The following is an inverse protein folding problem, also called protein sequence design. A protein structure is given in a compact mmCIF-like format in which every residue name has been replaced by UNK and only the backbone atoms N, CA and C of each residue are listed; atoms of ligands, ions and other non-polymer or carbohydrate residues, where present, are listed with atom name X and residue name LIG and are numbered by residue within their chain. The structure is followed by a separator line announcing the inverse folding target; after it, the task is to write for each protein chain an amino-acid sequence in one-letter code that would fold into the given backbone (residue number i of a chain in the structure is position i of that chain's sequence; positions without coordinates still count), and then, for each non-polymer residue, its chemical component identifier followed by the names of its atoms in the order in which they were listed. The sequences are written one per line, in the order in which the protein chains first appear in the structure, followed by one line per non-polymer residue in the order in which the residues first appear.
data_IF_186168190325
#
_entry.id   IF_186168190325
#
_cell.length_a   1.000
_cell.length_b   1.000
_cell.length_c   1.000
_cell.angle_alpha   90.00
_cell.angle_beta   90.00
_cell.angle_gamma   90.00
#
_symmetry.space_group_name_H-M   'P 1'
#
loop_
_entity.id
_entity.type
_entity.pdbx_description
1 polymer ?
#
# COMPACT_ATOMS: atom_id res chain seq x y z
N UNK A 1 -7.98 -6.69 17.44
CA UNK A 1 -7.84 -8.07 17.23
C UNK A 1 -9.36 -8.25 17.60
N UNK A 2 -10.02 -9.27 16.01
CA UNK A 2 -11.14 -9.76 16.45
C UNK A 2 -11.05 -11.00 16.43
N UNK A 3 -12.16 -12.04 17.16
CA UNK A 3 -11.70 -13.27 16.97
C UNK A 3 -11.64 -13.60 15.57
N UNK A 4 -11.59 -14.67 15.30
CA UNK A 4 -10.82 -15.49 13.94
C UNK A 4 -10.39 -14.71 12.80
N UNK A 5 -9.50 -13.33 13.48
CA UNK A 5 -9.03 -12.76 12.22
C UNK A 5 -7.38 -13.83 12.13
N UNK A 6 -6.82 -12.67 10.68
CA UNK A 6 -5.31 -13.26 11.17
C UNK A 6 -4.50 -12.42 11.39
N UNK A 7 -3.70 -12.43 11.90
CA UNK A 7 -2.57 -11.80 12.52
C UNK A 7 -1.23 -12.09 11.60
N UNK A 8 -0.73 -10.63 10.93
CA UNK A 8 0.23 -10.43 10.41
C UNK A 8 1.81 -9.95 11.54
N UNK A 9 2.38 -10.62 11.71
CA UNK A 9 3.47 -9.66 12.23
C UNK A 9 4.60 -9.42 11.59
N UNK A 10 4.66 -8.34 11.53
CA UNK A 10 5.32 -7.39 10.33
C UNK A 10 6.55 -7.03 11.56
N UNK A 11 7.67 -6.24 10.71
CA UNK A 11 8.61 -5.91 11.12
C UNK A 11 8.62 -4.44 11.29
N UNK A 12 8.54 -3.68 12.28
CA UNK A 12 8.02 -2.31 11.91
C UNK A 12 9.78 -1.71 12.61
N UNK A 13 9.53 -0.51 12.30
CA UNK A 13 10.88 0.73 12.43
C UNK A 13 10.76 0.58 13.94
N UNK A 14 10.01 1.07 14.69
CA UNK A 14 9.40 0.63 16.13
C UNK A 14 9.34 -0.27 16.79
N UNK A 15 8.86 -1.58 16.24
CA UNK A 15 8.47 -2.78 16.93
C UNK A 15 8.78 -4.14 16.57
N UNK A 16 9.18 -4.36 17.15
CA UNK A 16 8.60 -6.19 16.11
C UNK A 16 7.57 -6.38 16.10
N UNK A 17 6.82 -6.70 15.12
CA UNK A 17 5.64 -7.54 15.56
C UNK A 17 5.20 -8.87 16.00
N UNK A 18 6.76 -9.37 16.00
CA UNK A 18 6.59 -10.91 16.57
C UNK A 18 6.53 -10.74 17.90
N UNK A 19 7.02 -9.90 19.11
CA UNK A 19 6.42 -9.84 20.24
C UNK A 19 4.89 -9.87 20.50
N UNK A 20 4.12 -9.57 19.74
CA UNK A 20 2.24 -9.40 19.59
C UNK A 20 2.15 -10.54 18.93
N UNK A 21 2.38 -11.75 19.14
CA UNK A 21 1.84 -13.33 18.71
C UNK A 21 1.25 -13.51 19.47
N UNK A 22 1.53 -14.03 20.83
CA UNK A 22 1.05 -14.70 22.18
C UNK A 22 -0.61 -13.32 22.12
N UNK A 23 -0.02 -12.26 22.39
CA UNK A 23 -1.49 -11.58 22.88
C UNK A 23 -2.52 -11.46 21.46
N UNK A 24 -2.08 -11.78 20.65
CA UNK A 24 -2.73 -11.61 19.27
C UNK A 24 -3.70 -13.33 19.33
N UNK A 25 -2.67 -14.23 19.34
CA UNK A 25 -3.58 -15.01 19.91
C UNK A 25 -4.54 -15.43 20.99
N UNK A 26 -4.05 -15.32 22.61
CA UNK A 26 -5.02 -14.63 23.49
C UNK A 26 -6.16 -13.64 23.14
N UNK A 27 -6.06 -13.06 22.17
CA UNK A 27 -7.32 -12.15 21.30
C UNK A 27 -8.04 -12.58 20.24
N UNK A 28 -7.49 -13.99 19.82
CA UNK A 28 -8.79 -14.76 19.36
C UNK A 28 -7.85 -14.79 17.82
N UNK A 29 -6.82 -14.48 17.51
CA UNK A 29 -6.19 -15.13 16.41
C UNK A 29 -6.44 -16.35 15.81
N UNK A 30 -6.75 -16.56 14.63
CA UNK A 30 -6.90 -18.37 14.53
C UNK A 30 -5.61 -18.48 13.51
N UNK A 31 -5.05 -17.64 12.97
CA UNK A 31 -3.80 -17.27 11.95
C UNK A 31 -2.82 -16.49 12.17
N UNK A 32 -1.71 -16.88 11.78
CA UNK A 32 -0.31 -16.10 12.43
C UNK A 32 0.59 -16.26 10.92
N UNK A 33 0.53 -15.22 10.36
CA UNK A 33 1.64 -14.75 9.47
C UNK A 33 3.20 -14.09 9.87
N UNK A 34 4.54 -14.93 10.02
CA UNK A 34 5.86 -14.59 10.72
C UNK A 34 6.63 -14.65 9.95
N UNK A 35 7.66 -14.19 9.95
CA UNK A 35 9.12 -13.96 9.69
C UNK A 35 9.75 -15.21 10.50
N UNK A 36 9.61 -15.87 11.62
CA UNK A 36 10.11 -16.73 12.64
C UNK A 36 9.21 -17.37 13.07
N UNK A 37 9.44 -18.61 13.40
CA UNK A 37 8.38 -19.27 13.92
C UNK A 37 8.60 -19.12 15.49
N UNK A 38 7.58 -19.21 16.28
CA UNK A 38 7.80 -18.26 17.98
C UNK A 38 8.10 -20.08 18.60
N UNK A 39 8.89 -20.01 19.73
CA UNK A 39 9.26 -21.56 20.71
C UNK A 39 8.15 -22.06 20.96
N UNK A 40 7.10 -21.85 20.90
CA UNK A 40 5.97 -22.70 21.71
C UNK A 40 5.24 -22.21 20.40
N UNK A 41 3.95 -23.15 20.25
CA UNK A 41 3.22 -23.39 19.02
C UNK A 41 2.11 -23.88 19.94
N UNK A 42 0.87 -23.05 19.40
CA UNK A 42 -0.40 -23.15 19.60
C UNK A 42 -0.92 -24.41 18.57
N UNK A 43 -1.22 -25.14 19.20
CA UNK A 43 -2.30 -26.03 17.86
C UNK A 43 -3.49 -26.17 17.29
N UNK A 44 -4.14 -24.79 18.15
CA UNK A 44 -5.37 -24.78 17.26
C UNK A 44 -4.93 -23.21 16.67
N UNK A 45 -3.67 -22.68 16.15
CA UNK A 45 -3.30 -21.76 15.17
C UNK A 45 -2.51 -22.31 14.33
N UNK A 46 -3.33 -21.14 12.94
CA UNK A 46 -2.34 -21.79 11.72
C UNK A 46 -1.43 -20.95 11.44
N UNK A 47 0.35 -21.08 12.12
CA UNK A 47 1.38 -20.64 11.66
C UNK A 47 1.62 -20.36 10.18
N UNK A 48 1.75 -19.65 9.36
CA UNK A 48 2.56 -19.25 8.01
C UNK A 48 4.10 -18.55 8.20
N UNK A 49 4.55 -19.31 8.02
CA UNK A 49 5.88 -18.90 7.62
C UNK A 49 6.45 -17.91 6.61
N UNK A 50 6.87 -16.54 6.23
CA UNK A 50 7.20 -16.12 5.24
C UNK A 50 8.57 -15.70 5.15
N UNK A 51 9.29 -14.90 3.68
CA UNK A 51 10.45 -14.38 3.84
C UNK A 51 10.53 -13.04 4.29
N UNK A 52 9.12 -12.56 4.18
CA UNK A 52 8.76 -10.75 4.46
C UNK A 52 7.38 -10.88 4.67
N UNK A 53 7.08 -10.49 6.08
CA UNK A 53 5.51 -9.95 6.45
C UNK A 53 4.94 -9.13 5.84
N UNK A 54 5.81 -8.08 5.54
CA UNK A 54 5.12 -6.85 4.59
C UNK A 54 4.93 -6.93 3.52
N UNK A 55 5.65 -7.65 2.74
CA UNK A 55 5.19 -7.95 1.26
C UNK A 55 4.22 -9.03 0.97
N UNK A 56 4.11 -9.94 2.65
CA UNK A 56 2.67 -11.00 2.36
C UNK A 56 1.83 -10.39 2.60
N UNK A 57 1.70 -8.95 3.63
CA UNK A 57 0.74 -8.01 4.04
C UNK A 57 -0.37 -7.34 2.85
N UNK A 58 0.97 -7.57 1.79
CA UNK A 58 0.53 -6.47 0.40
C UNK A 58 -0.15 -7.38 -0.40
N UNK A 59 0.22 -8.63 -0.85
CA UNK A 59 -0.28 -9.88 -1.32
C UNK A 59 -1.38 -10.05 -0.72
N UNK A 60 -1.65 -10.22 0.35
CA UNK A 60 -2.99 -10.70 1.20
C UNK A 60 -4.12 -10.06 1.42
N UNK A 61 -3.63 -8.61 1.63
CA UNK A 61 -4.71 -7.35 1.10
C UNK A 61 -5.53 -7.15 -0.16
N UNK A 62 -4.31 -7.43 -1.00
CA UNK A 62 -4.97 -7.18 -2.52
C UNK A 62 -5.69 -8.52 -2.77
N UNK A 63 -5.60 -9.69 -2.07
CA UNK A 63 -6.57 -10.92 -2.73
C UNK A 63 -7.42 -10.83 -1.49
N UNK A 64 -7.93 -10.20 -0.83
CA UNK A 64 -9.25 -10.01 0.23
C UNK A 64 -9.52 -9.26 -0.03
N UNK A 65 -9.42 -8.58 -0.78
CA UNK A 65 -10.26 -7.20 -1.36
C UNK A 65 -10.77 -7.38 -2.92
N UNK A 66 -10.43 -8.74 -3.07
CA UNK A 66 -10.67 -9.38 -4.29
C UNK A 66 -10.07 -8.24 -5.14
N UNK A 67 -8.88 -7.84 -5.49
CA UNK A 67 -7.29 -7.70 -6.14
C UNK A 67 -8.23 -6.36 -7.15
N UNK A 68 -8.61 -5.41 -6.45
CA UNK A 68 -9.74 -4.09 -6.84
C UNK A 68 -8.78 -3.15 -7.89
N UNK A 69 -7.60 -3.23 -7.84
CA UNK A 69 -6.78 -2.41 -8.56
C UNK A 69 -6.56 -3.09 -10.47
N UNK A 70 -6.97 -4.28 -10.30
CA UNK A 70 -7.06 -5.02 -11.73
C UNK A 70 -8.13 -4.35 -12.37
N UNK A 71 -9.11 -3.72 -11.52
CA UNK A 71 -10.69 -3.67 -12.29
C UNK A 71 -10.70 -2.11 -12.44
N UNK A 72 -10.00 -1.10 -12.12
CA UNK A 72 -9.53 0.12 -12.15
C UNK A 72 -8.56 0.48 -13.12
N UNK A 73 -8.27 1.39 -13.73
CA UNK A 73 -6.96 2.18 -14.27
C UNK A 73 -6.56 3.21 -13.42
N UNK A 74 -5.17 1.92 -12.44
CA UNK A 74 -4.52 2.85 -11.35
C UNK A 74 -2.92 3.49 -11.60
N UNK A 75 -3.11 4.46 -11.41
CA UNK A 75 -1.80 5.56 -11.76
C UNK A 75 -1.04 6.29 -10.48
N UNK A 76 0.33 5.16 -10.53
CA UNK A 76 1.12 5.67 -9.08
C UNK A 76 2.05 7.12 -9.65
N UNK A 77 1.84 8.25 -9.10
CA UNK A 77 2.84 9.33 -8.89
C UNK A 77 3.62 9.22 -8.28
N UNK A 78 5.48 9.13 -8.33
CA UNK A 78 5.91 9.41 -7.77
C UNK A 78 7.03 10.27 -8.05
N UNK A 79 7.93 10.58 -7.10
CA UNK A 79 9.13 11.81 -7.29
C UNK A 79 9.22 12.45 -5.63
N UNK A 80 10.46 13.12 -5.81
CA UNK A 80 10.69 13.99 -4.51
C UNK A 80 9.59 15.24 -4.13
N UNK A 81 9.20 16.40 -5.12
CA UNK A 81 8.06 17.06 -4.88
C UNK A 81 6.94 17.05 -6.35
N UNK A 82 5.98 17.36 -5.99
CA UNK A 82 4.70 17.31 -6.98
C UNK A 82 3.96 16.63 -6.76
N UNK A 83 4.41 15.51 -6.17
CA UNK A 83 3.23 14.42 -6.49
C UNK A 83 2.01 14.57 -5.90
N UNK A 84 1.91 15.63 -4.78
CA UNK A 84 0.27 15.62 -4.39
C UNK A 84 -0.59 16.80 -5.55
N UNK A 85 0.57 17.52 -6.31
CA UNK A 85 -0.30 18.43 -7.29
C UNK A 85 -0.44 18.10 -7.94
N UNK A 86 0.74 17.04 -8.78
CA UNK A 86 -0.11 15.98 -10.10
C UNK A 86 -1.33 15.28 -9.72
N UNK A 87 -1.33 14.38 -8.79
CA UNK A 87 -2.53 13.45 -8.17
C UNK A 87 -3.69 14.33 -8.47
N UNK A 88 -3.72 15.76 -7.63
CA UNK A 88 -5.11 16.75 -7.79
C UNK A 88 -5.38 16.54 -9.35
N UNK A 89 -4.32 17.26 -9.84
CA UNK A 89 -4.61 17.75 -11.44
C UNK A 89 -5.52 16.88 -12.27
N UNK A 90 -4.55 15.44 -12.16
CA UNK A 90 -4.95 14.77 -13.12
C UNK A 90 -6.54 14.00 -12.52
N UNK A 91 -6.70 14.34 -11.19
CA UNK A 91 -8.08 14.01 -10.80
C UNK A 91 -9.18 15.13 -11.00
N UNK A 92 -8.99 16.29 -11.22
CA UNK A 92 -9.76 17.37 -11.36
C UNK A 92 -9.77 17.47 -12.90
N UNK A 93 -9.31 16.82 -13.63
CA UNK A 93 -8.88 16.79 -15.23
C UNK A 93 -9.71 16.01 -15.42
N UNK A 94 -9.95 14.57 -15.37
CA UNK A 94 -10.56 13.41 -15.50
C UNK A 94 -12.24 13.92 -15.15
N UNK A 95 -12.67 14.24 -13.85
CA UNK A 95 -13.59 14.52 -13.19
C UNK A 95 -14.27 15.70 -14.19
N UNK A 96 -13.09 16.80 -14.67
CA UNK A 96 -14.31 17.69 -15.42
C UNK A 96 -14.29 17.20 -16.97
N UNK A 97 -13.73 15.95 -17.34
CA UNK A 97 -13.94 14.91 -18.60
C UNK A 97 -15.35 14.46 -18.34
N UNK A 98 -16.03 14.26 -17.08
CA UNK A 98 -16.93 13.80 -16.67
C UNK A 98 -16.45 11.69 -16.64
N UNK A 99 -15.61 11.74 -16.37
CA UNK A 99 -14.40 10.82 -16.52
C UNK A 99 -14.50 9.91 -14.33
N UNK A 100 -15.36 9.56 -14.35
CA UNK A 100 -15.56 8.77 -12.67
C UNK A 100 -13.94 8.28 -12.17
N UNK A 101 -13.39 8.75 -11.20
CA UNK A 101 -11.75 9.10 -11.05
C UNK A 101 -11.86 8.72 -9.52
N UNK A 102 -11.22 8.56 -9.19
CA UNK A 102 -10.63 9.10 -7.16
C UNK A 102 -9.05 9.15 -7.25
N UNK A 103 -8.45 9.96 -5.96
CA UNK A 103 -7.56 10.07 -5.51
C UNK A 103 -6.98 9.52 -4.27
N UNK A 104 -5.85 9.40 -4.18
CA UNK A 104 -5.04 9.04 -2.68
C UNK A 104 -3.54 9.30 -2.59
N UNK A 105 -3.91 10.65 -1.51
CA UNK A 105 -2.96 11.63 -1.70
C UNK A 105 -2.68 12.03 -0.19
N UNK A 106 -1.59 12.34 -0.11
CA UNK A 106 -0.65 13.04 1.53
C UNK A 106 -2.19 13.68 2.19
N UNK A 107 -2.94 14.92 1.25
CA UNK A 107 -3.90 15.46 2.02
C UNK A 107 -5.08 14.67 2.28
N UNK A 108 -5.88 13.43 1.31
CA UNK A 108 -6.62 13.14 1.82
C UNK A 108 -6.92 11.91 0.49
N UNK A 109 -7.90 11.13 0.65
CA UNK A 109 -8.78 10.32 -0.29
C UNK A 109 -9.72 10.61 -0.76
N UNK A 110 -9.97 10.87 -2.03
CA UNK A 110 -11.08 11.31 -2.41
C UNK A 110 -11.73 10.71 -3.67
N UNK A 111 -13.22 10.20 -3.41
CA UNK A 111 -13.71 9.79 -4.47
C UNK A 111 -14.85 9.84 -4.38
N UNK A 112 -15.77 10.14 -5.87
CA UNK A 112 -17.73 10.64 -5.62
C UNK A 112 -17.63 11.41 -4.65
N UNK A 113 -18.53 11.49 -3.67
CA UNK A 113 -18.90 11.99 -2.37
C UNK A 113 -18.09 11.78 -1.16
N UNK A 114 -17.62 11.09 -1.40
CA UNK A 114 -16.42 10.16 -0.22
C UNK A 114 -15.20 11.21 0.07
N UNK A 115 -14.85 11.34 1.31
CA UNK A 115 -13.54 12.07 1.24
C UNK A 115 -13.30 11.16 2.99
N UNK A 116 -11.50 11.08 2.68
CA UNK A 116 -11.03 10.52 4.29
C UNK A 116 -9.73 11.16 4.45
N UNK A 117 -9.70 11.69 5.94
CA UNK A 117 -8.47 12.26 5.92
C UNK A 117 -7.35 10.85 6.05
N UNK A 118 -5.82 11.84 5.64
CA UNK A 118 -5.04 10.49 5.07
C UNK A 118 -3.47 11.02 6.43
N UNK A 119 -3.57 9.64 7.02
CA UNK A 119 -1.89 9.86 7.74
C UNK A 119 -1.07 9.95 7.06
N UNK A 120 -0.72 9.13 5.95
CA UNK A 120 0.46 9.25 5.55
C UNK A 120 0.15 8.97 3.99
N UNK A 121 1.40 9.97 3.38
CA UNK A 121 1.54 9.75 1.98
C UNK A 121 1.21 8.80 1.01
N UNK A 122 0.87 7.60 1.12
CA UNK A 122 0.94 6.36 0.58
C UNK A 122 0.35 5.13 2.35
N UNK A 123 -0.86 5.42 1.88
CA UNK A 123 -1.38 4.78 3.13
C UNK A 123 -0.97 2.98 3.00
N UNK A 124 -1.39 2.20 4.24
CA UNK A 124 -0.65 1.24 4.38
C UNK A 124 -1.58 0.23 3.63
N UNK A 125 -1.34 -0.98 3.28
CA UNK A 125 -1.73 -1.76 2.41
C UNK A 125 -3.22 -2.79 2.24
N UNK A 126 -3.96 -2.53 3.53
CA UNK A 126 -5.23 -2.89 4.07
C UNK A 126 -6.03 -1.30 3.33
N UNK A 127 -5.80 -0.86 3.58
CA UNK A 127 -6.14 0.60 3.67
C UNK A 127 -6.20 1.38 1.89
N UNK A 128 -5.65 0.90 1.69
CA UNK A 128 -5.40 1.23 -0.82
C UNK A 128 -6.17 0.13 -0.79
N UNK A 129 -6.36 -1.17 -0.34
CA UNK A 129 -6.97 -1.98 -1.09
C UNK A 129 -8.65 -1.84 -0.63
N UNK A 130 -8.94 -1.31 0.73
CA UNK A 130 -9.99 -1.09 0.85
C UNK A 130 -11.00 0.04 0.35
N UNK A 131 -10.27 1.17 -0.48
CA UNK A 131 -10.50 2.36 -1.16
C UNK A 131 -10.86 1.63 -2.28
N UNK A 132 -9.73 1.33 -2.89
CA UNK A 132 -9.84 0.92 -4.06
C UNK A 132 -10.86 0.23 -4.33
N UNK A 133 -11.96 -1.00 -3.38
CA UNK A 133 -12.93 -2.02 -3.47
C UNK A 133 -13.76 -1.27 -3.62
N UNK A 134 -14.06 0.02 -2.24
CA UNK A 134 -14.83 0.69 -2.49
C UNK A 134 -15.00 1.62 -3.58
N UNK A 135 -14.31 2.32 -4.36
CA UNK A 135 -14.17 2.56 -6.00
C UNK A 135 -14.65 1.77 -7.05
N UNK A 136 -14.10 0.64 -7.05
CA UNK A 136 -14.64 -0.19 -8.04
C UNK A 136 -16.35 -0.19 -7.97
N UNK A 137 -16.67 -1.14 -6.36
CA UNK A 137 -17.79 -1.05 -6.11
C UNK A 137 -19.19 0.52 -6.72
N UNK A 138 -18.38 1.61 -7.21
CA UNK A 138 -18.95 2.44 -7.23
C UNK A 138 -18.57 3.21 -8.27
N UNK A 139 -18.37 1.92 -9.67
CA UNK A 139 -17.78 2.30 -10.61
C UNK A 139 -16.93 3.20 -10.88
N UNK A 140 -15.78 3.52 -10.01
CA UNK A 140 -14.55 4.45 -10.69
C UNK A 140 -14.14 3.58 -11.65
N UNK A 141 -13.39 4.36 -12.28
CA UNK A 141 -12.38 3.84 -13.30
C UNK A 141 -11.01 4.30 -13.76
N UNK A 142 -10.77 5.37 -13.37
CA UNK A 142 -9.85 5.79 -12.88
C UNK A 142 -8.87 5.61 -11.19
N UNK A 143 -8.21 5.50 -10.67
CA UNK A 143 -7.53 5.99 -9.27
C UNK A 143 -6.00 6.74 -9.82
N UNK A 144 -5.84 7.67 -9.03
CA UNK A 144 -4.03 8.56 -9.05
C UNK A 144 -3.68 8.24 -7.57
N UNK A 145 -2.86 7.68 -7.43
CA UNK A 145 -2.20 7.44 -6.06
C UNK A 145 -0.72 8.41 -6.37
N UNK A 146 -0.51 8.99 -4.80
CA UNK A 146 0.77 9.06 -4.53
C UNK A 146 1.56 7.72 -3.88
N UNK A 147 2.64 7.47 -4.87
CA UNK A 147 3.81 6.57 -4.59
C UNK A 147 5.13 7.14 -3.45
N UNK A 148 5.08 7.35 -2.29
CA UNK A 148 6.21 7.59 -1.55
C UNK A 148 7.38 6.84 -1.27
N UNK A 149 8.66 7.17 -1.61
CA UNK A 149 9.82 6.51 -1.04
C UNK A 149 9.26 5.10 0.20
N UNK A 150 8.89 6.00 1.30
CA UNK A 150 8.74 4.91 2.46
C UNK A 150 7.55 4.33 2.18
N UNK A 151 6.43 4.40 1.45
CA UNK A 151 5.37 3.44 0.55
C UNK A 151 6.34 2.12 0.32
N UNK A 152 6.57 2.65 -0.49
CA UNK A 152 7.71 1.75 -1.66
C UNK A 152 8.60 0.49 -0.93
N UNK A 153 9.55 1.40 0.17
CA UNK A 153 10.41 0.94 0.52
C UNK A 153 9.92 -0.29 2.26
N UNK A 154 8.30 -0.07 2.29
CA UNK A 154 7.45 -0.68 3.87
C UNK A 154 6.51 -1.65 3.15
N UNK A 155 6.47 -1.80 1.36
CA UNK A 155 5.41 -2.77 0.63
C UNK A 155 4.20 -2.23 1.02
N UNK A 156 4.16 -1.11 0.54
CA UNK A 156 2.71 -1.17 0.84
C UNK A 156 1.88 -1.19 -0.26
N UNK A 157 2.37 -1.35 -1.20
CA UNK A 157 1.99 -0.83 -2.60
C UNK A 157 1.94 -2.29 -3.35
N UNK A 158 2.70 -3.59 -2.60
CA UNK A 158 2.54 -4.84 -3.11
C UNK A 158 1.46 -5.53 -3.49
N UNK A 159 1.36 -5.90 -4.22
CA UNK A 159 0.01 -7.18 -4.94
C UNK A 159 -1.06 -5.79 -6.02
N UNK A 160 -0.41 -4.55 -5.84
CA UNK A 160 -1.00 -3.87 -6.86
C UNK A 160 -0.99 -3.71 -8.41
N UNK A 161 -1.65 -3.82 -8.97
CA UNK A 161 -1.54 -3.60 -10.40
C UNK A 161 -1.67 -2.16 -11.22
N UNK A 162 -0.87 -2.23 -11.17
CA UNK A 162 -0.99 -0.41 -11.76
C UNK A 162 -0.45 -0.51 -13.37
N UNK A 163 -1.64 0.43 -14.03
CA UNK A 163 -1.75 0.59 -15.34
C UNK A 163 -0.33 1.71 -16.15
N UNK A 164 0.03 2.67 -15.13
CA UNK A 164 1.54 3.24 -15.37
C UNK A 164 1.81 4.29 -14.23
N UNK A 165 2.90 4.71 -14.26
CA UNK A 165 3.49 5.48 -13.86
C UNK A 165 3.97 6.74 -14.35
N UNK A 166 4.42 7.63 -12.99
CA UNK A 166 4.75 8.84 -13.52
C UNK A 166 5.63 9.57 -12.46
N UNK A 167 6.51 9.71 -13.17
CA UNK A 167 7.87 10.27 -12.48
C UNK A 167 7.76 12.08 -12.67
N UNK A 168 8.18 12.44 -11.23
CA UNK A 168 8.29 14.17 -11.47
C UNK A 168 9.29 14.37 -11.17
N UNK A 169 10.11 14.55 -10.15
CA UNK A 169 11.31 14.76 -10.09
C UNK A 169 12.37 13.93 -9.02
N UNK A 170 13.31 14.17 -9.35
CA UNK A 170 14.51 13.53 -7.60
C UNK A 170 15.53 14.59 -7.27
N UNK A 171 15.72 15.02 -6.10
CA UNK A 171 16.32 15.93 -5.35
C UNK A 171 16.47 14.89 -4.09
N UNK A 172 18.03 15.50 -3.33
CA UNK A 172 18.24 15.27 -2.24
C UNK A 172 17.13 15.33 -1.07
N UNK A 173 16.08 14.06 -0.30
CA UNK A 173 15.38 14.18 0.84
C UNK A 173 15.23 13.08 1.41
N UNK A 174 14.64 12.76 2.30
CA UNK A 174 14.62 11.67 3.32
C UNK A 174 15.67 10.82 3.17
N UNK A 175 16.89 11.17 3.75
CA UNK A 175 18.60 10.99 3.78
C UNK A 175 18.44 10.41 5.35
N UNK A 176 17.75 10.56 5.93
CA UNK A 176 17.70 10.31 7.27
C UNK A 176 16.97 8.77 7.22
N UNK A 177 16.25 8.59 6.38
CA UNK A 177 15.51 6.98 6.04
C UNK A 177 16.44 6.07 5.69
N UNK A 178 16.58 6.71 3.89
CA UNK A 178 17.04 5.93 2.89
C UNK A 178 19.07 5.92 3.66
N UNK A 179 19.61 6.58 4.03
CA UNK A 179 20.65 6.68 4.59
C UNK A 179 21.74 7.38 3.19
N UNK A 180 21.31 7.01 2.12
CA UNK A 180 22.41 7.42 1.11
C UNK A 180 20.97 7.97 -0.24
N UNK A 181 21.37 9.24 -1.48
CA UNK A 181 20.76 8.90 -1.84
C UNK A 181 20.65 8.22 -3.26
N UNK A 182 21.70 7.05 -3.41
CA UNK A 182 21.14 6.19 -4.64
C UNK A 182 20.83 5.17 -3.69
N UNK A 183 20.33 4.97 -2.31
CA UNK A 183 18.92 3.92 -1.80
C UNK A 183 17.73 4.84 -2.21
N UNK A 184 17.96 6.04 -2.03
CA UNK A 184 16.66 6.96 -1.99
C UNK A 184 15.80 6.57 -3.46
N UNK A 185 17.16 6.78 -4.62
CA UNK A 185 17.03 6.67 -5.96
C UNK A 185 16.42 5.52 -6.46
N UNK A 186 17.14 4.08 -6.08
CA UNK A 186 17.10 2.93 -6.33
C UNK A 186 15.46 2.65 -5.48
N UNK A 187 15.45 2.96 -4.66
CA UNK A 187 13.58 2.74 -4.13
C UNK A 187 12.87 3.34 -5.38
N UNK A 188 13.11 4.48 -5.58
CA UNK A 188 12.04 4.92 -6.54
C UNK A 188 12.06 4.65 -7.79
N UNK A 189 12.97 3.83 -8.28
CA UNK A 189 13.35 3.10 -9.65
C UNK A 189 12.59 1.86 -9.36
N UNK A 190 13.22 0.94 -8.10
CA UNK A 190 11.88 0.14 -8.06
C UNK A 190 10.53 -0.13 -8.66
N UNK A 191 9.81 1.17 -8.10
CA UNK A 191 8.87 1.01 -8.44
C UNK A 191 8.23 1.12 -9.71
N UNK A 192 8.77 1.43 -11.07
CA UNK A 192 8.86 1.03 -12.34
C UNK A 192 9.66 0.04 -12.53
N UNK A 193 10.27 -0.42 -11.85
CA UNK A 193 10.73 -2.23 -11.93
C UNK A 193 9.96 -2.90 -12.20
N UNK A 194 8.50 -3.05 -11.80
CA UNK A 194 7.14 -3.51 -10.87
C UNK A 194 6.61 -2.95 -11.34
N UNK A 195 6.42 -2.84 -12.55
CA UNK A 195 5.26 -1.78 -13.67
C UNK A 195 5.24 -3.36 -14.14
N UNK A 196 3.97 -3.35 -14.81
CA UNK A 196 3.69 -4.46 -16.06
C UNK A 196 4.42 -3.89 -17.41
N UNK A 197 4.53 -5.09 -18.06
CA UNK A 197 4.97 -4.09 -19.81
C UNK A 197 4.62 -3.52 -20.51
N UNK A 198 3.02 -3.43 -20.10
CA UNK A 198 2.42 -2.87 -20.94
C UNK A 198 1.74 -1.59 -20.34
N UNK A 199 2.30 -1.30 -19.31
CA UNK A 199 2.22 -0.10 -18.25
C UNK A 199 3.06 0.99 -19.02
N UNK A 200 1.98 2.50 -19.05
CA UNK A 200 2.35 3.60 -19.45
C UNK A 200 3.46 4.51 -18.04
#
# INVERSE_FOLDING_TARGET
IKKNCLFIAQKGNQFDGSQFISKAIENGATAVVCESMPDILDVDVTFILVKNASLALGIISSNFYSNPSKELCLVGITGTNGKTSVVWLLYELFSSLGLMSGLISTVKVKFSNNEFENKYTTPDSISINHYLRQMVDLGIKYCFIEVSSHGISQHRIEGLNFSGGVFTNITHDHLDYHGTFKNYRDVKKHFFDILPKNAF
#
